data_IF_308361358734
#
_entry.id   IF_308361358734
#
_cell.length_a   1.000
_cell.length_b   1.000
_cell.length_c   1.000
_cell.angle_alpha   90.00
_cell.angle_beta   90.00
_cell.angle_gamma   90.00
#
_symmetry.space_group_name_H-M   'P 1'
#
loop_
_entity.id
_entity.type
_entity.pdbx_description
1 polymer ?
#
# COMPACT_ATOMS: atom_id res chain seq x y z
N UNK A 1 65.56 -9.95 27.66
CA UNK A 1 64.56 -10.51 27.29
C UNK A 1 63.57 -9.59 27.10
N UNK A 2 63.00 -9.28 25.91
CA UNK A 2 62.20 -8.22 25.62
C UNK A 2 60.61 -8.89 25.35
N UNK A 3 59.78 -9.16 25.81
CA UNK A 3 58.71 -9.79 25.18
C UNK A 3 57.66 -8.82 24.39
N UNK A 4 57.72 -9.59 22.94
CA UNK A 4 57.31 -8.77 22.19
C UNK A 4 55.40 -9.73 22.23
N UNK A 5 54.98 -8.48 22.40
CA UNK A 5 52.73 -9.05 22.20
C UNK A 5 52.36 -8.67 21.25
N UNK A 6 51.95 -9.32 20.00
CA UNK A 6 51.48 -9.08 19.08
C UNK A 6 50.08 -8.95 19.23
N UNK A 7 49.36 -7.81 18.90
CA UNK A 7 48.29 -7.60 19.21
C UNK A 7 47.59 -7.66 17.93
N UNK A 8 46.68 -8.86 17.88
CA UNK A 8 45.61 -9.19 16.79
C UNK A 8 44.89 -8.19 16.60
N UNK A 9 44.78 -7.19 15.38
CA UNK A 9 43.49 -6.47 15.40
C UNK A 9 42.71 -7.66 14.83
N UNK A 10 41.37 -8.08 14.99
CA UNK A 10 40.52 -8.32 14.02
C UNK A 10 39.49 -7.22 13.39
N UNK A 11 39.88 -7.68 12.28
CA UNK A 11 38.99 -6.83 11.05
C UNK A 11 37.79 -7.04 11.58
N UNK A 12 36.58 -6.56 11.94
CA UNK A 12 35.55 -6.65 11.58
C UNK A 12 35.16 -6.43 10.43
N UNK A 13 34.67 -7.51 9.66
CA UNK A 13 34.23 -7.23 8.31
C UNK A 13 32.76 -7.02 8.59
N UNK A 14 32.36 -5.86 8.09
CA UNK A 14 31.25 -5.20 7.98
C UNK A 14 30.13 -6.41 6.81
N UNK A 15 29.79 -7.02 7.35
CA UNK A 15 28.86 -7.72 6.02
C UNK A 15 27.85 -6.37 5.55
N UNK A 16 28.21 -6.21 4.07
CA UNK A 16 27.18 -5.32 3.15
C UNK A 16 26.08 -6.33 2.91
N UNK A 17 25.11 -5.95 3.81
CA UNK A 17 23.56 -6.49 3.84
C UNK A 17 22.93 -6.34 2.32
N UNK A 18 23.18 -7.60 1.48
CA UNK A 18 22.65 -7.39 0.19
C UNK A 18 21.12 -6.64 0.00
N UNK A 19 21.08 -5.90 -0.55
CA UNK A 19 19.80 -5.42 -0.77
C UNK A 19 18.26 -6.20 -0.64
N UNK A 20 17.57 -5.98 0.07
CA UNK A 20 15.97 -6.67 0.00
C UNK A 20 14.90 -6.26 -0.95
N UNK A 21 14.86 -7.52 -1.64
CA UNK A 21 14.30 -6.66 -2.50
C UNK A 21 12.53 -7.19 -2.20
N UNK A 22 12.15 -5.95 -1.93
CA UNK A 22 10.62 -5.29 -1.52
C UNK A 22 10.16 -5.29 -2.81
N UNK A 23 8.54 -6.09 -2.41
CA UNK A 23 7.76 -6.19 -3.39
C UNK A 23 6.51 -4.35 -3.71
N UNK A 24 6.89 -3.56 -4.46
CA UNK A 24 6.63 -2.15 -4.45
C UNK A 24 4.96 -2.16 -5.30
N UNK A 25 4.16 -1.38 -4.98
CA UNK A 25 3.34 -1.18 -6.06
C UNK A 25 3.02 0.23 -6.08
N UNK A 26 2.43 1.06 -7.10
CA UNK A 26 1.88 2.74 -6.97
C UNK A 26 0.69 2.30 -6.41
N UNK A 27 -0.61 3.31 -6.06
CA UNK A 27 -1.83 3.45 -5.59
C UNK A 27 -1.91 4.40 -7.04
N UNK A 28 -3.17 4.17 -8.08
CA UNK A 28 -3.17 5.03 -8.83
C UNK A 28 -3.95 6.27 -8.82
N UNK A 29 -4.23 6.39 -7.43
CA UNK A 29 -4.94 8.05 -6.98
C UNK A 29 -2.96 8.79 -7.28
N UNK A 30 -2.34 8.43 -7.37
CA UNK A 30 -1.35 9.37 -7.40
C UNK A 30 -1.16 10.09 -8.76
N UNK A 31 -1.77 9.57 -9.88
CA UNK A 31 -2.52 9.84 -11.12
C UNK A 31 -3.94 10.06 -11.05
N UNK A 32 -4.44 10.61 -10.41
CA UNK A 32 -6.09 10.43 -10.58
C UNK A 32 -6.41 11.54 -11.66
N UNK A 33 -5.58 12.52 -11.78
CA UNK A 33 -5.97 13.29 -13.08
C UNK A 33 -5.52 12.84 -14.73
N UNK A 34 -5.42 11.32 -14.44
CA UNK A 34 -5.07 10.59 -15.73
C UNK A 34 -6.38 9.36 -15.72
N UNK A 35 -6.93 9.01 -17.17
CA UNK A 35 -7.34 7.67 -17.25
C UNK A 35 -6.68 6.46 -16.54
N UNK A 36 -7.16 5.47 -16.29
CA UNK A 36 -6.53 4.37 -16.07
C UNK A 36 -5.26 4.17 -17.00
N UNK A 37 -5.56 4.00 -18.33
CA UNK A 37 -4.42 3.53 -19.86
C UNK A 37 -3.57 4.49 -19.34
N UNK A 38 -4.05 6.34 -19.15
CA UNK A 38 -2.93 6.63 -19.39
C UNK A 38 -1.79 7.18 -18.08
N UNK A 39 -2.63 6.53 -16.79
CA UNK A 39 -1.39 5.71 -15.40
C UNK A 39 -0.30 4.68 -15.93
N UNK A 40 -1.32 3.71 -16.25
CA UNK A 40 -0.68 2.35 -16.36
C UNK A 40 0.49 2.44 -17.27
N UNK A 41 0.52 3.65 -18.45
CA UNK A 41 1.57 3.91 -19.48
C UNK A 41 2.53 5.00 -19.08
N UNK A 42 1.81 5.78 -17.59
CA UNK A 42 3.29 6.12 -17.17
C UNK A 42 4.09 6.00 -16.43
N UNK A 43 3.60 4.47 -15.60
CA UNK A 43 4.52 3.77 -14.43
C UNK A 43 5.09 2.19 -15.43
N UNK A 44 4.57 1.98 -16.32
CA UNK A 44 5.02 0.44 -16.75
C UNK A 44 6.98 0.18 -17.27
N UNK A 45 7.02 1.21 -17.38
CA UNK A 45 8.58 0.97 -17.57
C UNK A 45 9.62 1.10 -16.23
N UNK A 46 9.10 1.81 -15.27
CA UNK A 46 9.50 2.21 -13.65
C UNK A 46 9.60 0.74 -13.07
N UNK A 47 9.35 -0.42 -13.40
CA UNK A 47 9.93 -1.65 -12.91
C UNK A 47 9.29 -1.87 -11.67
N UNK A 48 7.70 -1.44 -11.13
CA UNK A 48 7.24 -2.49 -10.34
C UNK A 48 6.26 -2.91 -10.09
N UNK A 49 6.31 -4.00 -9.12
CA UNK A 49 5.31 -5.09 -9.01
C UNK A 49 4.21 -5.39 -9.15
N UNK A 50 3.42 -4.17 -9.23
CA UNK A 50 2.09 -3.99 -9.14
C UNK A 50 1.56 -2.47 -9.12
N UNK A 51 0.53 -2.52 -9.25
CA UNK A 51 -0.54 -1.09 -8.99
C UNK A 51 -1.47 -1.72 -8.44
N UNK A 52 -2.07 -0.58 -7.43
CA UNK A 52 -3.44 -0.58 -6.53
C UNK A 52 -4.12 0.17 -7.21
N UNK A 53 -5.29 -0.23 -7.78
CA UNK A 53 -6.07 0.55 -8.38
C UNK A 53 -7.46 1.23 -7.53
N UNK A 54 -7.90 2.54 -8.00
CA UNK A 54 -8.97 2.87 -6.76
C UNK A 54 -10.22 2.91 -7.45
N UNK A 55 -11.80 2.94 -6.85
CA UNK A 55 -12.97 3.23 -7.77
C UNK A 55 -12.82 5.05 -8.16
N UNK A 56 -13.72 4.35 -9.31
CA UNK A 56 -13.77 6.12 -9.56
C UNK A 56 -12.61 6.61 -10.70
N UNK A 57 -12.07 6.30 -10.69
CA UNK A 57 -10.88 6.63 -12.02
C UNK A 57 -11.48 6.31 -12.97
N UNK A 58 -11.28 7.11 -14.16
CA UNK A 58 -11.52 6.85 -15.89
C UNK A 58 -10.99 5.85 -16.33
N UNK A 59 -11.37 4.88 -16.65
CA UNK A 59 -10.82 3.91 -17.50
C UNK A 59 -9.67 4.14 -18.72
N UNK A 60 -10.54 4.42 -19.71
CA UNK A 60 -9.53 5.04 -20.64
C UNK A 60 -11.26 6.10 -21.58
N UNK A 61 -9.94 6.80 -22.71
CA UNK A 61 -11.12 7.61 -23.43
C UNK A 61 -11.51 6.55 -24.30
N UNK A 62 -11.43 5.41 -24.42
CA UNK A 62 -11.83 4.33 -25.33
C UNK A 62 -13.46 4.08 -25.06
N UNK A 63 -13.49 4.48 -23.87
CA UNK A 63 -14.77 4.15 -22.89
C UNK A 63 -15.28 5.30 -22.41
N UNK A 64 -15.76 6.55 -22.74
CA UNK A 64 -16.13 7.57 -22.47
C UNK A 64 -17.29 7.50 -21.13
N UNK A 65 -16.95 7.86 -20.01
CA UNK A 65 -17.82 8.07 -18.72
C UNK A 65 -17.95 6.70 -18.18
N UNK A 66 -16.66 6.00 -18.00
CA UNK A 66 -16.83 4.69 -17.89
C UNK A 66 -15.84 4.61 -16.45
N UNK A 67 -15.98 4.15 -15.44
CA UNK A 67 -15.21 4.04 -13.89
C UNK A 67 -14.60 2.73 -13.70
N UNK A 68 -13.66 2.77 -13.22
CA UNK A 68 -12.89 1.94 -12.47
C UNK A 68 -13.89 1.23 -11.38
N UNK A 69 -14.19 0.25 -11.56
CA UNK A 69 -15.21 -0.63 -10.50
C UNK A 69 -15.72 -2.11 -10.85
N UNK A 70 -16.68 -2.31 -9.59
CA UNK A 70 -16.86 -4.01 -10.01
C UNK A 70 -18.35 -3.93 -10.49
N UNK A 71 -18.66 -2.80 -11.17
CA UNK A 71 -20.04 -2.94 -12.00
C UNK A 71 -19.06 -2.89 -13.88
N UNK A 72 -18.23 -3.01 -13.89
CA UNK A 72 -17.65 -3.10 -15.61
C UNK A 72 -18.10 -3.95 -16.18
N UNK A 73 -18.74 -3.74 -17.42
CA UNK A 73 -18.74 -5.02 -18.14
C UNK A 73 -17.76 -5.86 -18.50
N UNK A 74 -17.87 -6.94 -19.25
CA UNK A 74 -16.63 -7.79 -19.14
C UNK A 74 -15.93 -7.14 -20.37
N UNK A 75 -16.08 -6.78 -21.53
CA UNK A 75 -15.28 -5.92 -22.45
C UNK A 75 -14.40 -4.85 -21.76
N UNK A 76 -15.08 -4.24 -21.14
CA UNK A 76 -14.49 -2.91 -19.76
C UNK A 76 -13.46 -3.73 -18.87
N UNK A 77 -13.66 -4.87 -18.41
CA UNK A 77 -12.65 -5.64 -17.64
C UNK A 77 -11.57 -6.63 -18.39
N UNK A 78 -11.83 -6.81 -19.26
CA UNK A 78 -11.14 -7.49 -20.10
C UNK A 78 -10.01 -6.47 -21.21
N UNK A 79 -10.58 -5.49 -21.53
CA UNK A 79 -9.38 -4.02 -21.51
C UNK A 79 -8.62 -4.05 -20.08
N UNK A 80 -8.93 -3.88 -19.16
CA UNK A 80 -7.93 -3.62 -18.02
C UNK A 80 -7.50 -4.92 -17.80
N UNK A 81 -7.34 -6.14 -17.74
CA UNK A 81 -6.81 -6.99 -17.90
C UNK A 81 -5.72 -7.02 -18.94
N UNK A 82 -5.89 -6.87 -19.92
CA UNK A 82 -4.74 -6.70 -21.30
C UNK A 82 -4.21 -5.37 -21.16
N UNK A 83 -4.73 -4.50 -20.45
CA UNK A 83 -3.75 -3.57 -20.15
C UNK A 83 -2.91 -3.49 -19.21
N UNK A 84 -3.16 -4.25 -18.23
CA UNK A 84 -2.58 -4.70 -17.15
C UNK A 84 -0.90 -5.58 -17.64
N UNK A 85 -1.38 -6.81 -18.42
CA UNK A 85 -0.68 -7.80 -19.07
C UNK A 85 0.28 -7.20 -19.90
N UNK A 86 0.28 -6.23 -20.88
CA UNK A 86 1.22 -5.45 -21.56
C UNK A 86 1.79 -4.61 -21.22
N UNK A 87 1.59 -4.39 -20.13
CA UNK A 87 2.40 -3.34 -19.13
C UNK A 87 3.12 -4.08 -18.03
N UNK A 88 3.04 -5.72 -18.11
CA UNK A 88 3.87 -6.64 -17.23
C UNK A 88 3.57 -6.24 -15.83
N UNK A 89 2.36 -5.43 -15.27
CA UNK A 89 1.84 -4.97 -14.35
C UNK A 89 0.75 -5.91 -13.60
N UNK A 90 0.90 -5.85 -12.19
CA UNK A 90 -0.89 -7.17 -11.80
C UNK A 90 -1.63 -5.98 -10.65
N UNK A 91 -2.66 -6.45 -10.28
CA UNK A 91 -3.34 -5.96 -9.49
C UNK A 91 -3.05 -6.30 -8.55
N UNK A 92 -2.79 -5.70 -7.41
CA UNK A 92 -2.03 -6.29 -6.22
C UNK A 92 -3.18 -5.32 -4.87
N UNK A 93 -4.23 -4.76 -5.12
CA UNK A 93 -4.79 -4.22 -4.31
C UNK A 93 -5.65 -3.33 -4.96
N UNK A 94 -7.44 -3.32 -4.70
CA UNK A 94 -8.41 -2.28 -5.13
C UNK A 94 -8.80 -1.91 -3.84
N UNK A 95 -8.75 -0.29 -4.05
CA UNK A 95 -9.24 0.39 -2.68
C UNK A 95 -8.58 2.12 -2.74
N UNK A 96 -9.20 2.85 -2.12
CA UNK A 96 -10.44 2.68 -0.97
C UNK A 96 -11.13 2.35 -1.45
N UNK A 97 -12.38 1.06 -1.00
CA UNK A 97 -13.84 0.46 -1.84
C UNK A 97 -14.63 0.60 -0.18
N UNK A 98 -15.66 0.83 -1.01
CA UNK A 98 -16.67 0.72 -0.20
C UNK A 98 -17.91 -0.28 -0.33
N UNK A 99 -18.33 -0.90 0.64
CA UNK A 99 -19.42 -1.86 0.26
C UNK A 99 -20.68 -1.72 1.62
N UNK A 100 -21.24 -1.96 1.43
CA UNK A 100 -22.34 -1.70 2.63
C UNK A 100 -23.62 -3.09 3.07
N UNK A 101 -23.07 -3.99 2.16
CA UNK A 101 -23.82 -5.43 2.88
C UNK A 101 -23.17 -6.46 2.03
N UNK A 102 -22.95 -7.77 2.31
CA UNK A 102 -22.56 -8.89 1.93
C UNK A 102 -22.71 -8.70 0.65
N UNK A 103 -23.42 -8.68 -0.76
CA UNK A 103 -23.71 -8.88 -1.57
C UNK A 103 -22.70 -8.18 -2.52
N UNK A 104 -22.11 -6.73 -1.94
CA UNK A 104 -21.10 -5.42 -2.59
C UNK A 104 -20.15 -6.52 -2.06
N UNK A 105 -19.87 -6.51 -0.26
CA UNK A 105 -18.53 -7.26 -0.56
C UNK A 105 -18.26 -8.79 -1.22
N UNK A 106 -19.21 -9.30 -1.45
CA UNK A 106 -19.32 -10.76 -2.66
C UNK A 106 -18.39 -10.13 -4.31
N UNK A 107 -19.20 -9.24 -4.54
CA UNK A 107 -18.70 -8.16 -5.89
C UNK A 107 -17.72 -8.35 -6.03
N UNK A 108 -17.11 -7.15 -5.22
CA UNK A 108 -15.77 -6.61 -5.08
C UNK A 108 -15.17 -7.73 -5.00
N UNK A 109 -15.11 -9.32 -4.15
CA UNK A 109 -14.47 -10.00 -3.74
C UNK A 109 -14.31 -10.87 -5.41
N UNK A 110 -15.49 -11.18 -6.11
CA UNK A 110 -15.27 -11.11 -7.34
C UNK A 110 -14.53 -10.78 -8.62
N UNK A 111 -14.99 -9.24 -8.20
CA UNK A 111 -14.13 -8.63 -9.12
C UNK A 111 -12.43 -8.77 -9.31
N UNK A 112 -11.77 -8.74 -8.09
CA UNK A 112 -10.45 -8.73 -7.44
C UNK A 112 -10.06 -9.76 -8.10
N UNK A 113 -10.37 -11.32 -7.79
CA UNK A 113 -10.29 -12.47 -8.09
C UNK A 113 -10.15 -12.36 -9.63
N UNK A 114 -11.02 -11.60 -10.11
CA UNK A 114 -11.06 -12.00 -11.84
C UNK A 114 -9.45 -11.05 -12.41
N UNK A 115 -8.80 -10.33 -11.68
CA UNK A 115 -8.29 -9.93 -11.92
C UNK A 115 -6.55 -10.63 -11.28
N UNK A 116 -6.83 -11.59 -10.86
CA UNK A 116 -5.50 -12.10 -9.73
C UNK A 116 -5.30 -11.46 -8.63
N UNK A 117 -6.23 -10.83 -8.14
CA UNK A 117 -6.26 -10.22 -6.74
C UNK A 117 -6.74 -10.95 -5.17
N UNK A 118 -6.00 -10.60 -4.14
CA UNK A 118 -6.60 -11.42 -3.29
C UNK A 118 -6.81 -10.06 -1.95
N UNK A 119 -6.44 -8.51 -2.56
CA UNK A 119 -6.70 -7.99 -1.40
C UNK A 119 -7.70 -6.81 -1.79
N UNK A 120 -9.20 -6.39 -0.92
CA UNK A 120 -9.64 -5.24 -0.77
C UNK A 120 -9.24 -4.46 0.33
N UNK A 121 -8.93 -2.67 0.03
CA UNK A 121 -8.81 -1.78 0.93
C UNK A 121 -9.80 -0.97 1.36
N UNK A 122 -10.60 -1.10 2.50
CA UNK A 122 -11.85 -0.17 3.00
C UNK A 122 -11.71 0.59 4.35
N UNK A 123 -12.68 1.32 4.18
CA UNK A 123 -12.59 2.41 5.77
C UNK A 123 -14.40 1.68 6.18
N UNK A 124 -14.92 0.41 5.77
CA UNK A 124 -16.09 0.12 6.02
C UNK A 124 -16.31 0.08 7.33
N UNK A 125 -18.27 0.55 7.72
CA UNK A 125 -18.31 0.34 9.42
C UNK A 125 -17.93 -1.13 10.13
N UNK A 126 -17.55 -0.92 11.24
CA UNK A 126 -16.88 -2.36 12.28
C UNK A 126 -17.94 -2.89 12.37
N UNK A 127 -19.41 -2.83 12.11
CA UNK A 127 -19.90 -4.24 12.15
C UNK A 127 -20.13 -5.06 10.85
N UNK A 128 -19.73 -4.36 9.74
CA UNK A 128 -19.16 -5.38 9.00
C UNK A 128 -18.03 -6.41 8.71
N UNK A 129 -17.38 -6.01 9.61
CA UNK A 129 -16.02 -6.99 10.04
C UNK A 129 -16.46 -8.49 10.00
N UNK A 130 -17.44 -9.10 10.49
CA UNK A 130 -17.84 -9.83 10.36
C UNK A 130 -18.18 -10.57 8.80
N UNK A 131 -18.68 -9.60 8.23
CA UNK A 131 -19.40 -10.44 7.15
C UNK A 131 -18.07 -10.40 6.16
N UNK A 132 -16.80 -9.08 6.31
CA UNK A 132 -15.95 -9.36 5.78
C UNK A 132 -15.02 -10.57 5.67
N UNK A 133 -15.17 -11.00 6.97
CA UNK A 133 -14.13 -12.13 7.26
C UNK A 133 -14.79 -13.27 6.45
N UNK A 134 -16.29 -13.97 7.20
CA UNK A 134 -16.97 -14.68 6.03
C UNK A 134 -16.78 -14.76 4.26
N UNK A 135 -17.06 -13.68 4.05
CA UNK A 135 -16.85 -13.53 2.90
C UNK A 135 -15.40 -13.87 2.18
N UNK A 136 -14.61 -12.85 2.84
CA UNK A 136 -13.17 -13.35 2.79
C UNK A 136 -12.96 -14.33 2.46
N UNK A 137 -12.93 -15.38 3.88
CA UNK A 137 -12.45 -16.82 3.79
C UNK A 137 -12.89 -17.27 2.55
N UNK A 138 -14.66 -17.36 2.32
CA UNK A 138 -15.05 -18.21 0.95
C UNK A 138 -14.38 -17.46 -0.35
N UNK A 139 -13.59 -16.54 -0.15
CA UNK A 139 -13.11 -16.08 -1.61
C UNK A 139 -11.99 -15.87 -1.70
N UNK A 140 -11.16 -16.24 -0.58
CA UNK A 140 -10.03 -16.45 -0.67
C UNK A 140 -9.05 -15.08 -0.72
N UNK A 141 -10.09 -14.01 -0.40
CA UNK A 141 -9.72 -12.16 -0.13
C UNK A 141 -9.92 -11.30 1.04
N UNK A 142 -8.56 -10.89 1.15
CA UNK A 142 -8.19 -10.27 2.67
C UNK A 142 -8.55 -8.88 2.23
N UNK A 143 -9.30 -8.72 3.65
CA UNK A 143 -10.08 -7.24 2.97
C UNK A 143 -8.36 -6.32 4.52
N UNK A 144 -7.80 -5.36 3.73
CA UNK A 144 -7.14 -4.56 4.30
C UNK A 144 -7.96 -3.04 5.07
N UNK A 145 -7.97 -2.62 5.98
CA UNK A 145 -8.88 -1.38 7.22
C UNK A 145 -7.34 -0.35 6.35
N UNK A 146 -7.95 0.33 5.84
CA UNK A 146 -7.36 1.89 5.44
C UNK A 146 -7.70 2.81 6.54
N UNK A 147 -6.46 3.82 6.46
CA UNK A 147 -6.89 4.67 7.50
C UNK A 147 -6.56 5.92 7.27
N UNK A 148 -7.44 7.13 7.09
CA UNK A 148 -7.32 8.20 7.46
C UNK A 148 -7.02 9.04 8.32
N UNK A 149 -6.77 10.68 8.77
CA UNK A 149 -6.56 11.15 9.65
C UNK A 149 -7.87 12.05 10.71
N UNK A 150 -9.12 11.31 10.04
CA UNK A 150 -10.29 11.23 10.68
C UNK A 150 -11.46 10.95 9.36
N UNK A 151 -12.71 11.35 9.68
CA UNK A 151 -13.18 11.34 11.02
C UNK A 151 -13.24 10.22 11.65
N UNK A 152 -13.16 9.16 10.86
CA UNK A 152 -13.42 7.34 11.80
C UNK A 152 -11.82 7.59 12.44
N UNK A 153 -12.07 6.50 13.60
CA UNK A 153 -10.95 6.39 14.50
C UNK A 153 -9.95 5.06 14.24
N UNK A 154 -9.69 4.88 12.70
CA UNK A 154 -8.99 4.04 11.90
C UNK A 154 -7.09 4.14 12.18
N UNK A 155 -7.55 5.65 12.48
CA UNK A 155 -5.55 6.02 12.40
C UNK A 155 -5.61 5.88 14.09
N UNK A 156 -6.09 4.92 15.01
CA UNK A 156 -5.52 4.80 16.30
C UNK A 156 -5.89 3.22 16.65
N UNK A 157 -4.13 2.95 16.59
CA UNK A 157 -3.92 1.52 16.86
C UNK A 157 -4.70 1.11 18.23
N UNK A 158 -4.45 2.13 18.79
CA UNK A 158 -5.37 1.38 20.33
C UNK A 158 -7.23 1.21 20.62
N UNK A 159 -7.52 1.66 19.32
CA UNK A 159 -8.93 1.48 18.91
C UNK A 159 -9.30 0.09 18.04
N UNK A 160 -8.65 0.43 16.69
CA UNK A 160 -8.88 -0.70 15.88
C UNK A 160 -7.99 -1.97 16.48
N UNK A 161 -7.33 -2.14 16.20
CA UNK A 161 -6.42 -3.16 16.69
C UNK A 161 -6.97 -4.36 17.72
N UNK A 162 -7.88 -4.08 18.73
CA UNK A 162 -8.66 -5.10 19.66
C UNK A 162 -10.01 -5.65 18.59
N UNK A 163 -9.90 -4.74 17.57
CA UNK A 163 -11.21 -5.43 17.26
C UNK A 163 -10.87 -6.25 15.43
N UNK A 164 -9.84 -6.12 15.50
CA UNK A 164 -9.19 -6.55 14.04
C UNK A 164 -8.55 -8.09 14.29
N UNK A 165 -7.78 -8.02 15.53
CA UNK A 165 -7.13 -9.23 16.21
C UNK A 165 -7.30 -10.51 16.20
N UNK A 166 -8.23 -11.07 15.66
CA UNK A 166 -8.68 -12.10 15.68
C UNK A 166 -9.29 -12.92 14.61
N UNK A 167 -9.25 -12.06 13.68
CA UNK A 167 -10.29 -12.28 12.27
C UNK A 167 -8.64 -12.57 11.54
N UNK A 168 -9.24 -13.83 10.25
CA UNK A 168 -8.20 -14.28 9.46
C UNK A 168 -8.30 -13.31 8.46
N UNK A 169 -8.97 -13.17 7.61
CA UNK A 169 -9.07 -12.12 6.55
C UNK A 169 -9.13 -10.44 6.75
N UNK A 170 -9.75 -9.93 8.13
CA UNK A 170 -10.18 -8.45 7.92
C UNK A 170 -8.50 -8.10 8.77
N UNK A 171 -7.78 -7.66 7.94
CA UNK A 171 -6.26 -6.76 8.34
C UNK A 171 -5.77 -5.69 8.42
N UNK A 172 -5.21 -4.94 8.99
CA UNK A 172 -4.61 -3.67 8.97
C UNK A 172 -3.87 -3.09 7.20
N UNK A 173 -4.56 -2.30 6.58
CA UNK A 173 -3.22 -1.37 5.56
C UNK A 173 -3.35 -0.27 6.56
N UNK A 174 -2.01 -0.01 7.49
CA UNK A 174 -1.73 1.08 7.40
C UNK A 174 -1.12 2.03 6.74
N UNK A 175 -1.88 3.31 6.32
CA UNK A 175 -1.28 4.89 5.67
C UNK A 175 -0.60 5.40 7.23
N UNK A 176 0.97 5.31 6.49
CA UNK A 176 1.33 5.98 7.40
C UNK A 176 1.63 7.52 8.09
N UNK A 177 1.56 7.79 6.71
CA UNK A 177 1.14 9.72 6.88
C UNK A 177 0.26 10.36 7.38
N UNK A 178 -0.74 9.52 7.36
CA UNK A 178 -2.17 9.61 7.64
C UNK A 178 -2.07 9.29 9.30
N UNK A 179 -1.48 8.76 9.58
CA UNK A 179 -1.41 8.40 10.99
C UNK A 179 -0.28 9.28 12.11
N UNK A 180 0.50 9.31 11.37
CA UNK A 180 1.68 11.14 11.74
C UNK A 180 0.96 11.87 11.78
N UNK A 181 -0.14 12.46 10.88
CA UNK A 181 -0.92 13.12 10.53
C UNK A 181 -1.71 13.48 11.89
N UNK A 182 -1.99 12.11 12.45
CA UNK A 182 -3.20 12.58 13.26
C UNK A 182 -2.50 11.83 14.93
N UNK A 183 -1.07 12.28 14.84
CA UNK A 183 -0.24 12.60 16.19
C UNK A 183 0.51 11.12 16.46
N UNK A 184 0.14 9.79 16.06
CA UNK A 184 0.61 8.64 15.97
C UNK A 184 1.46 8.47 15.35
N UNK A 185 2.86 7.69 16.14
CA UNK A 185 4.11 7.63 15.89
C UNK A 185 3.86 5.71 14.82
N UNK A 186 4.20 5.92 13.32
CA UNK A 186 4.34 5.03 12.54
C UNK A 186 4.44 3.77 13.17
N UNK A 187 5.88 4.06 13.38
CA UNK A 187 6.64 2.93 13.94
C UNK A 187 6.16 1.94 14.86
N UNK A 188 5.21 2.73 16.32
CA UNK A 188 4.24 1.72 17.01
C UNK A 188 3.43 1.45 16.79
N UNK A 189 2.71 2.33 16.00
CA UNK A 189 1.23 1.26 15.06
C UNK A 189 2.08 0.42 14.34
N UNK A 190 2.94 0.57 13.45
CA UNK A 190 3.43 -0.64 12.86
C UNK A 190 3.51 -2.02 13.93
N UNK A 191 4.39 -1.49 15.03
CA UNK A 191 4.53 -2.78 15.98
C UNK A 191 3.46 -3.36 16.87
N UNK A 192 2.43 -2.15 16.49
CA UNK A 192 0.72 -3.46 17.59
C UNK A 192 0.26 -4.02 16.45
N UNK A 193 0.89 -3.54 14.74
CA UNK A 193 -0.04 -4.45 14.15
C UNK A 193 0.80 -5.64 13.56
N UNK A 194 1.74 -6.08 14.39
CA UNK A 194 2.52 -7.11 13.70
C UNK A 194 1.81 -8.67 13.67
N UNK A 195 2.12 -8.95 12.70
CA UNK A 195 1.24 -10.61 11.94
C UNK A 195 -0.01 -9.83 11.39
N UNK A 196 -0.68 -8.94 11.98
CA UNK A 196 -1.35 -8.41 10.78
C UNK A 196 -2.00 -7.73 9.73
N UNK A 197 -0.62 -6.97 8.92
CA UNK A 197 -0.64 -6.19 8.33
C UNK A 197 -0.40 -6.71 6.53
N UNK A 198 -1.64 -5.97 6.26
CA UNK A 198 -2.01 -6.73 4.45
C UNK A 198 -0.87 -6.25 3.15
N UNK A 199 -0.62 -5.10 3.30
CA UNK A 199 0.19 -4.03 2.75
C UNK A 199 -0.14 -2.53 3.45
N UNK A 200 0.96 -1.61 3.23
CA UNK A 200 1.57 -0.71 3.98
C UNK A 200 1.21 0.94 2.43
N UNK A 201 0.21 1.92 3.26
CA UNK A 201 0.60 3.09 2.39
C UNK A 201 2.09 3.47 2.91
N UNK A 202 2.73 3.64 2.45
CA UNK A 202 4.52 3.63 2.62
C UNK A 202 4.38 5.44 2.10
N UNK A 203 4.84 6.53 3.09
CA UNK A 203 4.45 7.94 2.94
C UNK A 203 5.56 8.18 3.90
N UNK A 204 5.84 9.39 2.89
CA UNK A 204 6.81 10.64 3.77
C UNK A 204 6.26 11.77 3.70
N UNK A 205 6.54 13.06 5.02
CA UNK A 205 5.88 14.44 4.62
C UNK A 205 7.16 15.36 5.17
N UNK A 206 6.84 16.56 4.51
CA UNK A 206 7.90 17.72 4.73
C UNK A 206 7.56 18.22 6.12
N UNK A 207 6.12 18.20 6.57
CA UNK A 207 6.09 18.55 7.95
C UNK A 207 4.59 17.79 8.23
N UNK A 208 4.93 17.35 9.52
CA UNK A 208 3.20 17.29 10.33
C UNK A 208 2.22 18.05 10.65
N UNK A 209 1.50 18.06 9.33
CA UNK A 209 0.47 18.93 9.77
C UNK A 209 -1.03 18.42 9.39
N UNK A 210 -2.49 19.21 9.59
CA UNK A 210 -3.45 19.27 9.10
C UNK A 210 -3.44 18.89 7.49
N UNK A 211 -2.66 19.57 6.71
CA UNK A 211 -2.56 19.56 4.99
C UNK A 211 -1.86 18.45 5.16
N UNK A 212 -2.28 17.84 3.86
CA UNK A 212 -1.19 16.51 3.20
C UNK A 212 -0.15 17.49 2.57
N UNK A 213 0.97 16.89 2.89
CA UNK A 213 2.09 17.97 2.78
C UNK A 213 3.34 16.49 2.00
N UNK A 214 2.81 15.98 0.80
CA UNK A 214 3.92 14.66 1.21
C UNK A 214 5.25 14.97 0.33
N UNK A 215 6.23 14.28 0.82
CA UNK A 215 7.72 14.31 0.58
C UNK A 215 8.84 12.77 -0.62
N UNK A 216 9.64 13.03 -1.09
CA UNK A 216 9.98 12.19 -1.19
C UNK A 216 10.59 11.16 -0.25
N UNK A 217 10.78 9.97 -0.40
CA UNK A 217 11.44 9.26 0.91
C UNK A 217 12.88 9.17 1.38
N UNK A 218 12.59 9.79 2.33
CA UNK A 218 13.76 9.47 3.33
C UNK A 218 14.41 11.45 3.46
N UNK A 219 13.20 12.50 2.58
CA UNK A 219 13.32 13.80 1.98
C UNK A 219 12.72 14.29 3.17
N UNK A 220 11.82 13.92 3.86
CA UNK A 220 11.03 14.11 4.66
C UNK A 220 11.10 15.01 5.93
N UNK A 221 10.02 14.46 7.28
CA UNK A 221 10.67 14.46 8.60
C UNK A 221 10.25 13.28 9.37
N UNK A 222 9.61 12.51 8.38
CA UNK A 222 9.77 10.79 9.48
C UNK A 222 10.34 10.17 9.13
N UNK A 223 10.58 8.65 10.36
CA UNK A 223 11.80 8.16 10.55
C UNK A 223 11.35 7.04 9.08
N UNK A 224 11.55 7.18 8.23
CA UNK A 224 11.43 6.12 6.86
C UNK A 224 12.05 4.69 7.04
N UNK A 225 13.62 5.04 7.87
CA UNK A 225 14.38 3.83 8.42
C UNK A 225 13.97 3.57 9.16
N UNK A 226 13.69 3.67 9.83
CA UNK A 226 13.16 3.27 11.47
C UNK A 226 11.55 2.17 10.95
N UNK A 227 11.01 2.69 10.12
CA UNK A 227 9.54 2.52 9.76
C UNK A 227 10.01 0.97 9.10
N UNK A 228 11.31 1.46 8.01
CA UNK A 228 11.60 0.02 7.21
C UNK A 228 12.05 -1.46 7.92
N UNK A 229 12.72 -1.06 8.76
CA UNK A 229 13.47 -1.79 10.05
C UNK A 229 12.63 -2.11 10.89
N UNK A 230 11.59 -1.51 11.61
CA UNK A 230 10.24 -2.55 11.98
C UNK A 230 9.47 -3.35 11.05
N UNK A 231 9.33 -3.04 10.12
CA UNK A 231 8.73 -4.45 9.11
C UNK A 231 9.62 -5.19 8.74
N UNK A 232 11.19 -4.96 8.70
CA UNK A 232 11.50 -5.89 8.40
C UNK A 232 12.28 -6.82 9.80
N UNK A 233 12.19 -6.53 10.54
CA UNK A 233 12.06 -7.03 11.81
C UNK A 233 10.80 -8.10 11.84
N UNK A 234 9.71 -7.64 11.86
CA UNK A 234 8.48 -8.31 10.99
C UNK A 234 8.19 -9.64 10.38
N UNK A 235 9.60 -9.79 9.50
CA UNK A 235 9.36 -10.10 8.32
C UNK A 235 8.52 -9.86 7.47
N UNK A 236 8.07 -9.25 7.53
CA UNK A 236 7.24 -8.33 6.48
C UNK A 236 7.39 -8.97 5.35
N UNK A 237 6.47 -9.30 4.19
CA UNK A 237 6.36 -9.73 2.87
C UNK A 237 5.31 -9.05 1.71
N UNK A 238 4.36 -8.39 2.46
CA UNK A 238 3.35 -7.27 1.85
C UNK A 238 4.45 -6.42 1.15
N UNK A 239 2.96 -6.12 -0.29
CA UNK A 239 3.46 -4.90 -0.60
C UNK A 239 3.47 -3.38 0.09
N UNK A 240 4.55 -2.89 0.18
CA UNK A 240 4.84 -0.99 0.01
C UNK A 240 4.13 -0.50 -1.06
N UNK A 241 3.09 0.44 -0.70
CA UNK A 241 2.51 1.05 -1.83
C UNK A 241 3.23 2.35 -1.70
N UNK A 242 3.21 2.86 -2.64
CA UNK A 242 3.37 4.46 -3.04
C UNK A 242 2.15 5.42 -2.77
N UNK A 243 1.93 6.19 -2.58
CA UNK A 243 1.04 7.18 -2.78
C UNK A 243 1.10 8.26 -2.17
N UNK A 244 1.54 9.30 -3.61
CA UNK A 244 2.19 10.06 -3.96
C UNK A 244 1.68 11.66 -4.41
N UNK A 245 0.35 12.13 -3.46
CA UNK A 245 -0.22 12.86 -3.73
C UNK A 245 -0.50 14.46 -3.46
N UNK A 246 0.33 14.86 -4.65
CA UNK A 246 0.76 16.13 -4.54
C UNK A 246 1.37 16.45 -6.04
N UNK A 247 1.22 17.59 -7.16
CA UNK A 247 1.84 17.35 -8.31
C UNK A 247 1.33 16.19 -9.45
N UNK A 248 -0.19 16.28 -9.14
CA UNK A 248 -0.86 15.18 -10.15
C UNK A 248 -0.68 15.26 -11.11
N UNK A 249 -0.11 16.06 -11.92
CA UNK A 249 -0.27 15.95 -13.45
C UNK A 249 1.13 15.82 -13.90
N UNK A 250 2.53 15.98 -12.78
CA UNK A 250 4.00 15.52 -13.30
C UNK A 250 4.09 15.65 -11.19
N UNK A 251 4.38 14.29 -11.53
CA UNK A 251 5.06 13.54 -9.75
C UNK A 251 5.59 12.26 -10.45
N UNK A 252 6.27 11.72 -11.07
CA UNK A 252 6.32 10.44 -11.90
C UNK A 252 8.15 10.43 -11.59
N UNK A 253 8.72 11.83 -11.33
CA UNK A 253 9.73 11.68 -10.83
C UNK A 253 10.10 11.65 -9.63
N UNK A 254 9.21 12.06 -8.93
CA UNK A 254 9.69 11.60 -7.44
C UNK A 254 8.85 10.31 -6.92
N UNK A 255 7.66 9.96 -8.17
CA UNK A 255 7.30 8.57 -7.35
C UNK A 255 8.41 7.40 -8.26
N UNK A 256 9.22 7.74 -8.62
CA UNK A 256 10.41 7.04 -9.23
C UNK A 256 11.56 7.17 -7.91
N UNK A 257 11.83 8.12 -7.50
CA UNK A 257 12.39 7.91 -6.34
C UNK A 257 12.36 7.64 -5.57
N UNK A 258 10.83 7.70 -4.84
CA UNK A 258 10.17 6.96 -3.93
C UNK A 258 10.56 5.50 -3.98
N UNK A 259 10.11 4.87 -5.68
CA UNK A 259 10.73 3.81 -5.86
C UNK A 259 12.19 2.86 -5.46
N UNK A 260 12.97 3.90 -6.17
CA UNK A 260 14.51 3.75 -5.52
C UNK A 260 15.08 3.94 -4.18
N UNK A 261 14.43 4.40 -3.46
CA UNK A 261 14.15 4.42 -1.83
C UNK A 261 14.09 3.61 -1.58
N UNK A 262 12.49 2.92 -1.96
CA UNK A 262 12.34 1.59 -1.18
C UNK A 262 12.81 0.25 -1.66
N UNK A 263 13.67 0.30 -3.11
CA UNK A 263 14.87 -0.90 -3.54
C UNK A 263 16.16 -0.63 -2.94
N UNK A 264 16.30 0.19 -2.34
CA UNK A 264 18.00 0.54 -2.10
C UNK A 264 17.88 0.33 -0.38
N UNK A 265 16.89 0.26 0.22
CA UNK A 265 16.77 0.45 1.86
C UNK A 265 16.15 -0.50 2.37
#
# INVERSE_FOLDING_TARGET
>A
MATLLFGCASSEKTEQQQPKHRNVAVQMYTFNKFTLEEAVNKVKDLGLDGVECYPKQRLSDKFPGVLTNQYMTEEQKAFMKKLFKDANLKLVSFGVAYANNEKEIEDLCKFVKEFGCDRVLTECPVGLFPVWEKVGKKYGVTMGIHNHNGPNKYWNPAYIFPLVKDYEFVKMNPDVGHMARAGINPIDALKTYEGKISSVHFKDLSEICAKNKPAVYGKGVLDTKGMLAELDRQGYKGFFIIEYETKFEDNLAEVKECLNYLRNN
#
